data_IF_919839170798
#
_entry.id   IF_919839170798
#
_cell.length_a   1.000
_cell.length_b   1.000
_cell.length_c   1.000
_cell.angle_alpha   90.00
_cell.angle_beta   90.00
_cell.angle_gamma   90.00
#
_symmetry.space_group_name_H-M   'P 1'
#
loop_
_entity.id
_entity.type
_entity.pdbx_description
1 polymer ?
#
# COMPACT_ATOMS: atom_id res chain seq x y z
N UNK A 1 9.03 -8.58 -10.61
CA UNK A 1 9.95 -7.20 -10.04
C UNK A 1 10.57 -6.65 -11.06
N UNK A 2 9.84 -5.42 -11.50
CA UNK A 2 10.51 -4.17 -12.42
C UNK A 2 12.16 -3.61 -11.88
N UNK A 3 12.95 -3.86 -12.73
CA UNK A 3 14.37 -3.16 -12.73
C UNK A 3 14.43 -2.23 -13.72
N UNK A 4 14.29 -0.79 -12.85
CA UNK A 4 14.33 0.49 -13.73
C UNK A 4 16.11 0.63 -13.67
N UNK A 5 16.67 0.24 -15.15
CA UNK A 5 18.04 0.74 -15.29
C UNK A 5 18.51 2.12 -15.60
N UNK A 6 19.04 2.51 -14.54
CA UNK A 6 19.64 3.87 -14.37
C UNK A 6 21.05 4.13 -14.57
N UNK A 7 21.68 4.19 -16.02
CA UNK A 7 23.49 4.28 -15.87
C UNK A 7 23.70 5.71 -15.56
N UNK A 8 22.92 6.89 -15.43
CA UNK A 8 23.40 7.75 -14.99
C UNK A 8 23.40 7.96 -13.26
N UNK A 9 24.49 8.01 -12.33
CA UNK A 9 24.62 7.75 -11.57
C UNK A 9 24.20 9.17 -10.61
N UNK A 10 24.28 10.31 -11.18
CA UNK A 10 23.81 11.65 -10.44
C UNK A 10 22.17 11.36 -10.60
N UNK A 11 21.33 10.83 -11.97
CA UNK A 11 19.85 10.64 -11.81
C UNK A 11 19.61 9.86 -10.96
N UNK A 12 20.59 8.51 -10.06
CA UNK A 12 20.51 7.61 -9.50
C UNK A 12 19.98 8.18 -8.18
N UNK A 13 21.44 9.08 -8.10
CA UNK A 13 21.70 9.31 -6.50
C UNK A 13 20.40 10.42 -6.56
N UNK A 14 19.87 11.49 -7.14
CA UNK A 14 18.48 12.15 -7.11
C UNK A 14 17.21 11.19 -6.90
N UNK A 15 17.17 9.97 -7.52
CA UNK A 15 16.17 9.26 -7.31
C UNK A 15 16.06 8.66 -5.85
N UNK A 16 17.26 7.97 -5.44
CA UNK A 16 17.09 7.87 -4.33
C UNK A 16 17.09 8.35 -3.03
N UNK A 17 17.34 10.16 -3.08
CA UNK A 17 16.96 11.10 -2.05
C UNK A 17 15.48 11.06 -1.92
N UNK A 18 15.10 11.27 -3.13
CA UNK A 18 13.55 11.52 -3.04
C UNK A 18 12.59 10.27 -2.42
N UNK A 19 13.47 9.48 -3.14
CA UNK A 19 12.54 7.85 -2.19
C UNK A 19 12.77 7.80 -0.58
N UNK A 20 13.91 8.12 -0.30
CA UNK A 20 14.46 8.13 1.29
C UNK A 20 13.60 9.43 1.87
N UNK A 21 13.09 10.62 1.42
CA UNK A 21 12.49 11.58 1.87
C UNK A 21 10.90 11.10 1.87
N UNK A 22 10.26 10.27 0.39
CA UNK A 22 9.11 9.75 0.68
C UNK A 22 8.86 9.37 1.93
N UNK A 23 9.68 8.09 2.19
CA UNK A 23 9.28 7.06 2.74
C UNK A 23 9.42 7.69 4.27
N UNK A 24 10.50 8.89 4.82
CA UNK A 24 10.64 9.85 5.80
C UNK A 24 8.97 10.30 6.08
N UNK A 25 8.13 10.48 5.10
CA UNK A 25 7.09 11.62 5.30
C UNK A 25 5.77 10.24 5.60
N UNK A 26 5.78 9.15 4.75
CA UNK A 26 5.09 7.62 4.96
C UNK A 26 5.05 7.27 6.23
N UNK A 27 6.05 7.52 7.28
CA UNK A 27 6.36 6.83 8.72
C UNK A 27 5.92 8.24 9.55
N UNK A 28 5.17 9.23 9.04
CA UNK A 28 4.34 9.90 10.38
C UNK A 28 3.08 10.26 9.83
N UNK A 29 2.35 9.80 8.52
CA UNK A 29 1.51 10.69 7.95
C UNK A 29 0.35 9.16 7.83
N UNK A 30 -0.53 8.74 8.58
CA UNK A 30 -1.31 7.74 7.97
C UNK A 30 -2.71 8.48 7.18
N UNK A 31 -2.43 9.28 6.50
CA UNK A 31 -3.36 9.53 5.33
C UNK A 31 -3.16 9.42 3.79
N UNK A 32 -4.06 9.35 3.23
CA UNK A 32 -3.98 9.48 1.60
C UNK A 32 -3.43 10.61 1.18
N UNK A 33 -2.32 10.54 0.19
CA UNK A 33 -1.25 11.68 0.09
C UNK A 33 -1.69 11.50 -1.91
N UNK A 34 -2.50 12.29 -2.25
CA UNK A 34 -2.79 11.97 -3.83
C UNK A 34 -2.14 12.70 -4.14
N UNK A 35 -1.52 13.99 -3.58
CA UNK A 35 -0.22 14.60 -4.13
C UNK A 35 1.28 14.71 -3.10
N UNK A 36 2.24 14.33 -3.39
CA UNK A 36 3.07 14.73 -2.62
C UNK A 36 4.14 15.95 -2.96
N UNK A 37 4.23 16.92 -1.96
CA UNK A 37 5.45 17.95 -2.44
C UNK A 37 6.52 17.56 -1.39
N UNK A 38 7.47 18.00 -2.55
CA UNK A 38 9.06 17.45 -1.80
C UNK A 38 9.77 18.53 -1.99
N UNK A 39 10.75 19.33 -0.78
CA UNK A 39 11.06 20.64 -1.15
C UNK A 39 12.29 20.23 -1.05
N UNK A 40 13.64 20.67 -2.41
CA UNK A 40 14.83 20.47 -2.19
C UNK A 40 15.71 21.71 -2.67
N UNK A 41 17.09 21.98 -2.18
CA UNK A 41 17.79 23.01 -3.12
C UNK A 41 18.85 21.99 -4.31
N UNK A 42 18.26 22.70 -5.40
CA UNK A 42 18.81 22.13 -6.75
C UNK A 42 20.56 22.74 -6.93
N UNK A 43 21.37 21.93 -6.80
CA UNK A 43 22.37 22.69 -7.81
C UNK A 43 22.18 22.93 -9.10
N UNK A 44 22.20 24.19 -9.64
CA UNK A 44 21.85 24.90 -10.94
C UNK A 44 23.38 24.22 -11.86
N UNK A 45 24.68 23.79 -10.84
CA UNK A 45 25.83 23.16 -12.09
C UNK A 45 26.10 22.01 -12.03
N UNK A 46 25.18 21.10 -11.52
CA UNK A 46 25.42 19.79 -11.19
C UNK A 46 23.84 18.79 -12.06
N UNK A 47 22.91 19.77 -11.04
CA UNK A 47 21.91 19.07 -11.65
C UNK A 47 21.03 17.97 -10.16
N UNK A 48 22.28 17.90 -8.82
CA UNK A 48 21.94 17.16 -7.69
C UNK A 48 20.87 17.54 -7.28
N UNK A 49 20.17 17.27 -6.12
CA UNK A 49 19.37 17.76 -4.85
C UNK A 49 19.94 17.50 -4.11
N UNK A 50 19.60 18.44 -2.98
CA UNK A 50 19.87 17.88 -1.75
C UNK A 50 18.89 18.84 -0.50
N UNK A 51 18.73 18.62 0.47
CA UNK A 51 17.82 18.73 1.67
C UNK A 51 18.66 20.50 2.44
N UNK A 52 18.19 21.77 2.53
CA UNK A 52 19.07 22.34 2.78
C UNK A 52 19.57 22.57 4.19
N UNK A 53 20.95 24.06 4.18
CA UNK A 53 20.41 25.31 3.38
C UNK A 53 22.16 25.32 3.22
N UNK A 54 22.41 25.72 1.60
CA UNK A 54 23.59 27.06 1.03
C UNK A 54 23.28 27.22 -0.45
N UNK A 55 22.85 28.36 -0.27
CA UNK A 55 23.45 29.43 -1.49
C UNK A 55 22.70 28.64 -2.86
N UNK A 56 21.41 28.05 -3.35
CA UNK A 56 21.01 27.45 -4.24
C UNK A 56 19.25 27.58 -4.08
N UNK A 57 19.04 27.26 -5.75
CA UNK A 57 17.22 27.85 -6.20
C UNK A 57 16.69 26.30 -5.48
N UNK A 58 15.63 27.05 -3.97
CA UNK A 58 14.78 26.00 -3.77
C UNK A 58 13.50 25.84 -4.74
N UNK A 59 13.33 24.02 -4.68
CA UNK A 59 12.22 23.57 -5.79
C UNK A 59 11.69 22.60 -4.91
N UNK A 60 10.47 22.64 -5.25
CA UNK A 60 9.57 21.51 -4.98
C UNK A 60 9.13 20.73 -5.98
N UNK A 61 9.67 19.61 -5.47
CA UNK A 61 9.33 18.84 -6.58
C UNK A 61 7.51 17.63 -6.31
N UNK A 62 7.01 17.97 -7.29
CA UNK A 62 5.17 17.46 -6.93
C UNK A 62 5.32 16.45 -7.33
N UNK A 63 4.91 15.58 -6.91
CA UNK A 63 4.75 13.92 -8.07
C UNK A 63 2.95 13.59 -7.50
N UNK A 64 2.02 13.93 -8.55
CA UNK A 64 0.93 13.53 -8.41
C UNK A 64 0.43 12.05 -8.93
N UNK A 65 0.35 11.63 -8.02
CA UNK A 65 0.21 9.84 -8.42
C UNK A 65 -0.93 9.78 -9.75
N UNK A 66 -2.39 10.28 -9.12
CA UNK A 66 -3.14 10.13 -10.20
C UNK A 66 -3.11 10.49 -11.33
N UNK A 67 -2.95 11.26 -11.75
CA UNK A 67 -2.36 11.95 -12.84
C UNK A 67 -1.16 11.11 -13.57
N UNK A 68 0.07 10.92 -12.69
CA UNK A 68 1.17 10.64 -13.03
C UNK A 68 2.11 11.49 -13.59
N UNK A 69 2.21 12.59 -13.08
CA UNK A 69 2.68 13.53 -13.84
C UNK A 69 3.58 14.07 -12.36
N UNK A 70 4.95 14.64 -13.13
CA UNK A 70 6.20 15.07 -12.39
C UNK A 70 5.86 16.73 -12.35
N UNK A 71 5.95 17.43 -11.64
CA UNK A 71 6.31 18.64 -11.64
C UNK A 71 7.22 19.39 -10.96
N UNK A 72 8.10 20.01 -11.64
CA UNK A 72 8.58 20.94 -10.57
C UNK A 72 8.84 22.35 -10.25
N UNK A 73 8.53 23.37 -9.75
CA UNK A 73 8.14 24.68 -9.01
C UNK A 73 8.91 25.25 -8.18
N UNK A 74 9.59 26.24 -8.61
CA UNK A 74 10.03 27.01 -7.99
C UNK A 74 9.65 27.20 -6.24
N UNK A 75 9.85 27.33 -5.20
CA UNK A 75 9.42 27.22 -4.27
C UNK A 75 9.22 28.81 -3.61
N UNK A 76 7.94 29.00 -2.99
CA UNK A 76 7.36 29.98 -2.92
C UNK A 76 7.09 30.71 -3.90
N UNK A 77 7.28 30.44 -4.96
CA UNK A 77 5.81 30.78 -6.26
C UNK A 77 5.20 29.59 -6.65
N UNK A 78 4.00 30.24 -7.51
CA UNK A 78 3.24 29.17 -8.18
C UNK A 78 3.53 28.89 -9.37
N UNK A 79 4.80 29.25 -9.90
CA UNK A 79 5.04 29.22 -11.24
C UNK A 79 6.16 27.61 -11.20
N UNK A 80 6.31 27.40 -12.56
CA UNK A 80 6.89 25.74 -13.09
C UNK A 80 8.45 26.55 -13.30
N UNK A 81 8.90 25.67 -12.49
CA UNK A 81 10.60 25.74 -12.28
C UNK A 81 11.13 26.41 -13.93
N UNK A 82 11.79 27.44 -14.17
CA UNK A 82 12.31 26.80 -15.74
C UNK A 82 13.88 26.57 -15.94
N UNK A 83 13.61 25.49 -16.51
CA UNK A 83 14.79 24.70 -16.64
C UNK A 83 15.71 25.51 -17.25
N UNK A 84 15.38 26.71 -18.22
CA UNK A 84 16.42 27.47 -19.09
C UNK A 84 17.44 28.11 -17.94
N UNK A 85 17.11 28.66 -16.83
CA UNK A 85 18.01 28.98 -15.81
C UNK A 85 19.07 28.30 -15.41
N UNK A 86 18.76 27.03 -15.71
CA UNK A 86 20.38 26.48 -15.19
C UNK A 86 21.41 25.41 -16.06
N UNK A 87 22.37 25.04 -15.90
CA UNK A 87 23.31 24.67 -16.63
C UNK A 87 22.83 23.55 -17.87
N UNK A 88 22.97 23.41 -19.29
CA UNK A 88 22.19 22.61 -19.81
C UNK A 88 22.98 20.87 -19.27
N UNK A 89 24.00 20.58 -18.61
CA UNK A 89 23.96 19.36 -18.31
C UNK A 89 23.16 19.21 -17.02
N UNK A 90 23.02 20.29 -16.03
CA UNK A 90 22.22 20.20 -15.21
C UNK A 90 21.02 20.04 -15.38
N UNK A 91 20.29 20.80 -16.10
CA UNK A 91 18.92 20.90 -17.56
C UNK A 91 18.93 18.96 -17.54
N UNK A 92 19.80 18.51 -18.55
CA UNK A 92 19.56 17.36 -18.29
C UNK A 92 19.13 16.37 -17.49
N UNK A 93 20.14 16.35 -16.29
CA UNK A 93 20.49 15.79 -15.37
C UNK A 93 19.17 16.00 -14.58
N UNK A 94 18.06 16.93 -14.29
CA UNK A 94 17.19 16.92 -14.13
C UNK A 94 15.48 16.50 -14.87
N UNK A 95 15.71 16.57 -16.17
CA UNK A 95 14.82 15.83 -16.72
C UNK A 95 15.05 14.48 -16.77
N UNK A 96 16.14 13.90 -16.86
CA UNK A 96 16.39 12.46 -16.96
C UNK A 96 15.28 12.01 -15.38
N UNK A 97 15.71 12.88 -14.39
CA UNK A 97 15.80 12.24 -12.83
C UNK A 97 13.76 12.62 -13.69
N UNK A 98 13.21 13.85 -13.74
CA UNK A 98 12.13 13.61 -13.52
C UNK A 98 11.60 12.72 -14.68
N UNK A 99 11.32 12.48 -15.59
CA UNK A 99 11.48 11.42 -16.26
C UNK A 99 11.56 9.63 -15.81
N UNK A 100 12.78 9.46 -15.03
CA UNK A 100 12.23 8.00 -14.63
C UNK A 100 11.69 8.27 -13.44
N UNK A 101 11.46 9.36 -12.20
CA UNK A 101 10.52 9.61 -11.51
C UNK A 101 8.58 8.99 -12.46
N UNK A 102 8.69 9.55 -13.23
CA UNK A 102 7.20 9.55 -14.20
C UNK A 102 7.14 8.41 -14.54
N UNK A 103 8.16 7.44 -14.91
CA UNK A 103 8.31 6.12 -15.05
C UNK A 103 8.04 5.00 -13.63
N UNK A 104 8.85 5.36 -12.73
CA UNK A 104 8.41 4.89 -11.39
C UNK A 104 6.53 5.60 -11.15
N UNK A 105 6.27 6.16 -11.11
CA UNK A 105 4.75 6.18 -10.78
C UNK A 105 4.14 5.65 -11.83
N UNK A 106 4.19 5.70 -13.27
CA UNK A 106 3.48 4.77 -14.08
C UNK A 106 3.55 3.22 -13.50
N UNK A 107 4.29 2.67 -13.17
CA UNK A 107 4.52 1.54 -12.59
C UNK A 107 4.02 1.46 -11.44
N UNK A 108 4.45 2.69 -10.51
CA UNK A 108 3.44 2.30 -8.78
C UNK A 108 1.84 1.99 -9.15
N UNK A 109 0.97 2.36 -10.41
CA UNK A 109 0.18 1.96 -10.37
C UNK A 109 -0.17 0.78 -10.88
N UNK A 110 1.12 0.17 -11.48
CA UNK A 110 0.59 -1.46 -11.21
C UNK A 110 1.11 -2.13 -9.76
N UNK A 111 1.70 -1.41 -9.09
CA UNK A 111 1.94 -1.84 -8.06
C UNK A 111 0.90 -1.74 -6.97
N UNK A 112 -0.19 -0.58 -7.59
CA UNK A 112 -1.18 -0.39 -6.88
C UNK A 112 -2.45 -1.63 -6.75
N UNK A 113 -2.08 -2.52 -7.77
CA UNK A 113 -2.84 -3.57 -7.94
C UNK A 113 -1.76 -4.70 -7.07
N UNK A 114 -0.83 -4.61 -6.37
CA UNK A 114 0.05 -5.48 -5.55
C UNK A 114 0.28 -5.02 -4.02
N UNK A 115 0.69 -3.76 -3.50
CA UNK A 115 0.12 -3.47 -1.80
C UNK A 115 -0.77 -2.59 -1.87
N UNK A 116 -1.82 -2.83 -1.00
CA UNK A 116 -2.77 -1.79 -0.34
C UNK A 116 -2.30 -2.73 1.06
N UNK A 117 -1.29 -2.98 1.74
CA UNK A 117 -1.23 -2.99 3.10
C UNK A 117 -1.11 -2.16 3.86
N UNK A 118 -2.46 -1.38 3.97
CA UNK A 118 -2.89 -0.95 5.04
C UNK A 118 -3.93 -1.46 5.57
N UNK A 119 -3.66 -2.29 6.89
CA UNK A 119 -4.05 -2.60 7.43
C UNK A 119 -4.89 -1.52 8.16
N UNK A 120 -6.23 -0.92 8.26
CA UNK A 120 -7.07 -0.44 8.43
C UNK A 120 -6.79 -0.26 10.26
N UNK A 121 -6.10 1.19 10.38
CA UNK A 121 -5.65 1.31 12.45
C UNK A 121 -6.90 1.34 13.14
N UNK A 122 -8.31 1.61 12.75
CA UNK A 122 -9.76 0.60 13.65
C UNK A 122 -9.19 -0.68 13.67
N UNK A 123 -8.23 -1.55 13.18
CA UNK A 123 -7.98 -2.86 13.23
C UNK A 123 -7.37 -3.25 14.65
N UNK A 124 -6.44 -1.85 15.18
CA UNK A 124 -5.58 -1.85 16.32
C UNK A 124 -6.39 -2.46 17.83
N UNK A 125 -7.84 -2.57 18.16
CA UNK A 125 -8.57 -2.97 19.17
C UNK A 125 -9.42 -4.28 18.54
N UNK A 126 -8.72 -4.82 17.68
CA UNK A 126 -9.92 -5.85 17.19
C UNK A 126 -8.93 -7.72 18.06
N UNK A 127 -9.25 -8.02 18.75
CA UNK A 127 -8.85 -9.02 19.36
C UNK A 127 -8.38 -10.23 18.13
N UNK A 128 -7.55 -11.07 18.10
CA UNK A 128 -7.11 -11.65 16.90
C UNK A 128 -6.39 -11.49 15.84
N UNK A 129 -6.13 -9.68 15.61
CA UNK A 129 -5.14 -9.11 15.23
C UNK A 129 -3.85 -9.46 14.59
N UNK A 130 -2.65 -10.67 15.58
CA UNK A 130 -1.62 -10.91 15.13
C UNK A 130 -1.75 -12.01 14.10
N UNK A 131 -3.14 -12.79 14.01
CA UNK A 131 -3.45 -13.96 12.87
C UNK A 131 -3.88 -12.57 11.51
N UNK A 132 -4.95 -12.11 11.71
CA UNK A 132 -4.78 -11.93 10.15
C UNK A 132 -3.95 -10.62 9.54
N UNK A 133 -3.20 -9.63 10.88
CA UNK A 133 -1.80 -9.21 10.47
C UNK A 133 -1.10 -10.05 9.30
N UNK A 134 -0.64 -11.34 9.88
CA UNK A 134 0.14 -12.30 9.01
C UNK A 134 -0.28 -12.56 7.97
N UNK A 135 -1.42 -12.82 7.33
CA UNK A 135 -2.35 -13.56 6.64
C UNK A 135 -2.85 -12.14 5.45
N UNK A 136 -2.52 -10.81 6.01
CA UNK A 136 -3.32 -9.52 5.45
C UNK A 136 -2.97 -9.47 4.28
N UNK A 137 -3.66 -9.05 2.74
CA UNK A 137 -3.88 -9.09 1.63
C UNK A 137 -4.72 -7.97 1.27
N UNK A 138 -4.11 -6.74 0.73
CA UNK A 138 -4.99 -5.48 -0.35
C UNK A 138 -5.02 -5.48 -1.20
N UNK A 139 -6.11 -7.02 -1.61
CA UNK A 139 -6.08 -7.62 -2.86
C UNK A 139 -7.71 -7.69 -3.01
N UNK A 140 -7.76 -7.58 -4.51
CA UNK A 140 -8.96 -7.92 -4.72
C UNK A 140 -9.44 -9.15 -5.20
N UNK A 141 -10.43 -10.28 -4.99
CA UNK A 141 -11.08 -11.37 -5.99
C UNK A 141 -9.80 -11.92 -6.51
N UNK A 142 -9.70 -11.67 -7.67
CA UNK A 142 -9.28 -11.79 -8.88
C UNK A 142 -7.76 -11.89 -8.62
N UNK A 143 -6.97 -10.88 -7.75
CA UNK A 143 -5.84 -11.40 -7.58
C UNK A 143 -5.57 -12.51 -6.86
N UNK A 144 -6.22 -12.70 -5.73
CA UNK A 144 -6.35 -13.29 -4.38
C UNK A 144 -6.64 -14.45 -4.99
N UNK A 145 -7.53 -14.87 -5.80
CA UNK A 145 -7.46 -16.36 -6.76
C UNK A 145 -6.39 -16.74 -7.57
N UNK A 146 -5.73 -15.63 -8.23
CA UNK A 146 -4.28 -15.82 -9.11
C UNK A 146 -3.33 -16.49 -7.89
N UNK A 147 -2.95 -15.75 -6.88
CA UNK A 147 -2.17 -16.52 -5.99
C UNK A 147 -2.30 -17.51 -5.38
N UNK A 148 -3.36 -17.68 -4.91
CA UNK A 148 -4.36 -18.87 -4.00
C UNK A 148 -3.60 -20.20 -4.87
N UNK A 149 -3.82 -20.20 -6.46
CA UNK A 149 -4.15 -21.40 -6.98
C UNK A 149 -2.69 -21.58 -7.34
N UNK A 150 -1.78 -21.04 -7.28
CA UNK A 150 0.02 -21.00 -6.75
C UNK A 150 -0.01 -21.68 -5.91
N UNK A 151 -0.48 -22.29 -5.03
CA UNK A 151 -0.31 -22.68 -3.75
C UNK A 151 -0.89 -23.75 -3.20
N UNK A 152 -0.51 -24.48 -2.26
CA UNK A 152 -0.92 -25.56 -1.81
C UNK A 152 -2.74 -25.93 -1.07
N UNK A 153 -3.39 -26.59 -1.35
CA UNK A 153 -4.98 -26.64 -0.60
C UNK A 153 -4.75 -26.31 0.69
N UNK A 154 -5.57 -25.75 1.34
CA UNK A 154 -5.31 -25.25 2.84
C UNK A 154 -4.68 -23.78 3.11
N UNK A 155 -4.38 -22.97 2.19
CA UNK A 155 -3.68 -22.02 2.23
C UNK A 155 -4.74 -20.91 2.17
N UNK A 156 -4.55 -20.17 2.90
CA UNK A 156 -5.85 -18.70 3.23
C UNK A 156 -5.18 -17.08 3.32
N UNK A 157 -6.00 -16.31 3.29
CA UNK A 157 -5.56 -14.81 3.35
C UNK A 157 -6.82 -14.21 3.53
N UNK A 158 -6.63 -12.74 4.45
CA UNK A 158 -7.58 -12.15 4.83
C UNK A 158 -7.20 -10.90 3.98
N UNK A 159 -8.78 -10.61 2.99
CA UNK A 159 -8.47 -8.97 2.47
C UNK A 159 -10.23 -8.27 3.06
N UNK A 160 -10.32 -7.02 2.33
CA UNK A 160 -11.17 -6.10 2.63
C UNK A 160 -11.78 -5.69 1.36
N UNK A 161 -12.09 -6.12 0.57
CA UNK A 161 -12.77 -6.03 -0.81
C UNK A 161 -14.03 -5.15 -0.30
N UNK A 162 -14.03 -4.54 -1.76
CA UNK A 162 -15.36 -3.22 -1.69
C UNK A 162 -16.57 -4.13 -1.46
N UNK A 163 -16.41 -5.07 -1.30
CA UNK A 163 -18.03 -6.12 -0.49
C UNK A 163 -18.01 -5.65 1.17
N UNK A 164 -17.05 -6.34 1.75
CA UNK A 164 -16.94 -6.47 2.99
C UNK A 164 -16.87 -4.96 3.48
N UNK A 165 -16.21 -4.02 2.90
CA UNK A 165 -16.54 -2.54 3.26
C UNK A 165 -17.86 -2.06 3.33
N UNK A 166 -18.59 -2.25 2.38
CA UNK A 166 -20.27 -2.12 2.36
C UNK A 166 -20.87 -3.06 2.90
N UNK A 167 -20.80 -3.96 3.28
CA UNK A 167 -21.23 -4.98 5.00
C UNK A 167 -20.68 -4.10 5.43
N UNK A 168 -19.70 -3.67 6.53
CA UNK A 168 -19.37 -3.09 7.32
C UNK A 168 -20.09 -1.91 7.38
N UNK A 169 -20.40 -0.70 6.46
CA UNK A 169 -21.23 0.31 6.80
C UNK A 169 -22.25 -0.02 7.07
N UNK A 170 -23.14 -1.30 5.91
CA UNK A 170 -24.62 -1.47 6.24
C UNK A 170 -24.78 -2.23 7.58
N UNK A 171 -23.80 -2.90 8.32
CA UNK A 171 -24.58 -3.73 9.09
C UNK A 171 -24.43 -2.85 10.29
N UNK A 172 -23.30 -1.76 10.98
CA UNK A 172 -22.78 -1.11 11.79
C UNK A 172 -24.05 -0.16 11.74
N UNK A 173 -24.63 0.85 10.70
CA UNK A 173 -25.72 1.18 10.46
C UNK A 173 -27.20 0.67 11.33
N UNK A 174 -27.33 -0.67 10.75
CA UNK A 174 -27.96 -1.45 11.24
C UNK A 174 -28.34 -1.71 12.92
N UNK A 175 -26.80 -1.99 13.62
CA UNK A 175 -26.52 -2.28 14.89
C UNK A 175 -26.31 -0.81 15.40
N UNK A 176 -26.12 0.10 15.18
CA UNK A 176 -26.03 1.27 16.20
C UNK A 176 -24.87 1.30 16.38
N UNK A 177 -23.59 0.12 16.45
CA UNK A 177 -22.69 0.23 16.32
C UNK A 177 -21.75 -0.07 15.53
N UNK A 178 -20.51 0.01 16.04
CA UNK A 178 -19.33 -0.03 15.22
C UNK A 178 -18.68 -1.84 14.90
N UNK A 179 -18.94 -2.41 13.86
CA UNK A 179 -18.76 -4.15 12.92
C UNK A 179 -17.55 -3.86 12.29
N UNK A 180 -16.92 -4.53 12.11
CA UNK A 180 -15.99 -4.81 11.36
C UNK A 180 -16.20 -6.06 10.79
N UNK A 181 -16.02 -6.00 9.11
CA UNK A 181 -15.76 -7.36 8.43
C UNK A 181 -14.43 -6.88 7.49
N UNK A 182 -13.99 -8.67 6.94
CA UNK A 182 -13.56 -8.65 6.56
C UNK A 182 -13.79 -10.18 5.27
N UNK A 183 -13.05 -10.16 4.14
CA UNK A 183 -13.06 -11.57 3.65
C UNK A 183 -12.29 -12.26 3.81
N UNK A 184 -12.37 -13.57 4.23
CA UNK A 184 -11.08 -14.63 4.12
C UNK A 184 -11.70 -15.70 2.96
N UNK A 185 -10.48 -15.51 2.57
CA UNK A 185 -10.39 -16.23 0.71
C UNK A 185 -9.67 -17.65 1.23
N UNK A 186 -9.61 -18.74 0.84
CA UNK A 186 -8.92 -20.06 0.79
C UNK A 186 -9.15 -20.56 -0.08
N UNK A 187 -7.97 -21.77 -0.63
CA UNK A 187 -8.05 -22.73 -1.47
C UNK A 187 -8.48 -23.86 -0.71
N UNK A 188 -9.71 -24.67 -1.48
CA UNK A 188 -10.34 -25.92 -1.01
C UNK A 188 -9.46 -26.96 -1.13
N UNK A 189 -9.86 -28.10 -0.37
CA UNK A 189 -9.08 -29.97 -0.55
C UNK A 189 -9.33 -29.81 -2.35
N UNK A 190 -10.53 -29.47 -3.02
CA UNK A 190 -10.72 -29.32 -4.53
C UNK A 190 -10.18 -29.18 -5.11
N UNK A 191 -9.14 -27.80 -4.70
CA UNK A 191 -8.16 -26.66 -5.27
C UNK A 191 -9.47 -25.68 -5.85
N UNK A 192 -10.08 -25.66 -5.29
CA UNK A 192 -11.41 -24.12 -5.71
C UNK A 192 -10.37 -22.70 -4.58
N UNK A 193 -10.94 -21.87 -5.29
CA UNK A 193 -11.09 -20.77 -4.08
C UNK A 193 -12.42 -20.05 -4.14
N UNK A 194 -12.31 -20.33 -2.61
CA UNK A 194 -13.50 -19.84 -2.03
C UNK A 194 -13.36 -18.82 -1.32
N UNK A 195 -14.24 -18.16 -0.92
CA UNK A 195 -14.77 -16.69 -0.26
C UNK A 195 -15.52 -16.94 0.93
N UNK A 196 -14.86 -16.51 2.70
CA UNK A 196 -15.97 -16.52 3.55
C UNK A 196 -16.26 -15.08 3.76
N UNK A 197 -17.24 -14.03 3.93
CA UNK A 197 -17.08 -12.78 4.77
C UNK A 197 -17.40 -13.33 6.29
N UNK A 198 -16.26 -12.76 6.89
CA UNK A 198 -15.65 -12.63 8.58
C UNK A 198 -16.58 -11.35 9.20
N UNK A 199 -17.10 -11.64 10.17
CA UNK A 199 -18.04 -10.38 11.04
C UNK A 199 -17.48 -9.98 12.73
N UNK A 200 -16.91 -9.36 13.13
CA UNK A 200 -16.70 -9.00 14.70
C UNK A 200 -18.28 -8.11 15.17
N UNK A 201 -18.79 -8.01 16.04
CA UNK A 201 -19.83 -7.92 16.74
C UNK A 201 -19.99 -8.36 18.00
N UNK A 202 -19.82 -7.19 18.75
CA UNK A 202 -20.15 -7.47 20.45
C UNK A 202 -19.09 -8.67 20.86
N UNK A 203 -17.55 -8.09 20.15
CA UNK A 203 -16.25 -8.65 20.97
C UNK A 203 -16.35 -10.37 20.45
N UNK A 204 -16.98 -10.78 19.47
CA UNK A 204 -17.59 -12.11 19.16
C UNK A 204 -17.12 -12.62 17.58
N UNK A 205 -16.11 -13.18 16.85
CA UNK A 205 -16.75 -13.35 15.52
C UNK A 205 -17.47 -14.42 14.71
N UNK A 206 -17.88 -13.88 13.83
CA UNK A 206 -19.03 -14.70 13.23
C UNK A 206 -18.56 -15.11 11.65
N UNK A 207 -19.05 -16.29 10.87
CA UNK A 207 -19.49 -16.09 9.81
C UNK A 207 -20.84 -15.55 9.04
N UNK A 208 -20.32 -14.31 8.23
CA UNK A 208 -21.93 -14.15 7.99
C UNK A 208 -22.30 -14.64 6.94
N UNK A 209 -23.61 -14.66 7.06
CA UNK A 209 -24.93 -15.78 6.43
C UNK A 209 -25.84 -14.93 5.91
N UNK A 210 -25.23 -13.71 4.97
CA UNK A 210 -26.82 -12.94 4.60
C UNK A 210 -28.02 -12.60 5.84
N UNK A 211 -27.16 -12.86 6.67
CA UNK A 211 -28.81 -12.37 7.89
C UNK A 211 -27.98 -10.91 8.67
N UNK A 212 -28.24 -9.96 8.55
CA UNK A 212 -28.27 -8.60 8.79
C UNK A 212 -28.35 -8.47 10.77
N UNK A 213 -29.64 -9.69 11.28
CA UNK A 213 -29.35 -9.92 12.46
C UNK A 213 -28.30 -10.63 13.66
N UNK A 214 -26.96 -10.76 12.73
CA UNK A 214 -25.94 -11.46 13.03
C UNK A 214 -26.50 -12.73 13.86
N UNK A 215 -27.49 -13.06 13.97
CA UNK A 215 -27.95 -14.70 14.55
C UNK A 215 -27.11 -15.72 14.70
N UNK A 216 -26.20 -15.89 14.08
CA UNK A 216 -25.30 -17.23 14.11
C UNK A 216 -24.53 -17.63 15.06
N UNK A 217 -23.13 -18.64 14.43
CA UNK A 217 -22.23 -18.95 15.71
C UNK A 217 -21.32 -17.97 15.60
N UNK A 218 -21.59 -17.96 16.96
CA UNK A 218 -20.46 -17.08 17.83
C UNK A 218 -19.19 -17.62 18.30
N UNK A 219 -17.99 -17.35 17.97
CA UNK A 219 -16.43 -17.97 18.23
C UNK A 219 -16.26 -16.51 19.05
N UNK A 220 -15.30 -16.93 20.47
CA UNK A 220 -15.03 -15.82 21.26
C UNK A 220 -13.28 -15.30 20.84
N UNK A 221 -12.62 -16.32 19.79
CA UNK A 221 -11.51 -15.46 18.88
C UNK A 221 -11.94 -15.89 17.48
N UNK A 222 -10.84 -15.08 17.05
CA UNK A 222 -10.57 -15.27 15.34
C UNK A 222 -10.40 -16.85 15.10
N UNK A 223 -9.43 -17.45 15.92
CA UNK A 223 -8.35 -18.64 15.80
C UNK A 223 -9.70 -19.96 15.96
N UNK A 224 -10.29 -19.94 16.92
CA UNK A 224 -11.68 -20.73 17.39
C UNK A 224 -12.68 -20.40 15.70
N UNK A 225 -12.93 -19.38 15.67
CA UNK A 225 -13.74 -19.45 14.02
C UNK A 225 -12.97 -19.82 13.11
N UNK A 226 -12.13 -20.15 12.80
CA UNK A 226 -11.18 -20.60 11.61
C UNK A 226 -10.88 -22.24 12.21
N UNK A 227 -10.64 -22.50 13.23
CA UNK A 227 -10.60 -23.69 13.76
C UNK A 227 -12.08 -24.97 13.31
N UNK A 228 -13.14 -23.98 13.41
CA UNK A 228 -14.56 -24.35 13.33
C UNK A 228 -14.64 -24.75 11.68
N UNK A 229 -13.92 -24.26 10.91
CA UNK A 229 -13.48 -24.85 9.11
C UNK A 229 -12.96 -26.19 9.11
N UNK A 230 -12.60 -26.93 10.56
CA UNK A 230 -11.60 -28.26 10.58
C UNK A 230 -10.44 -28.05 9.47
N UNK A 231 -10.17 -29.24 8.99
CA UNK A 231 -8.93 -29.68 7.96
C UNK A 231 -9.23 -28.57 6.62
N UNK A 232 -10.16 -27.92 6.49
CA UNK A 232 -10.00 -26.92 5.62
C UNK A 232 -8.86 -25.53 5.16
N UNK A 233 -8.67 -25.22 6.55
CA UNK A 233 -7.64 -24.18 6.78
C UNK A 233 -6.94 -24.86 7.70
N UNK A 234 -5.13 -24.22 6.62
CA UNK A 234 -4.31 -25.51 7.31
C UNK A 234 -3.31 -24.43 7.41
N UNK A 235 -2.66 -23.28 7.05
CA UNK A 235 -1.90 -22.02 6.66
C UNK A 235 -2.33 -21.21 6.47
N UNK A 236 -1.44 -19.82 7.07
CA UNK A 236 -1.70 -18.39 6.27
C UNK A 236 -1.10 -18.00 5.53
N UNK A 237 -1.15 -17.43 4.37
CA UNK A 237 -0.13 -17.12 2.89
C UNK A 237 0.36 -15.86 3.70
N UNK A 238 1.14 -15.87 3.90
CA UNK A 238 1.82 -14.57 4.87
C UNK A 238 2.33 -12.99 3.77
N UNK A 239 2.11 -12.16 4.11
CA UNK A 239 2.18 -10.87 3.89
C UNK A 239 3.08 -10.79 2.86
N UNK A 240 3.62 -10.59 2.02
CA UNK A 240 5.01 -10.68 1.43
C UNK A 240 5.80 -9.62 1.90
N UNK A 241 6.21 -9.49 2.88
CA UNK A 241 7.57 -9.07 3.80
C UNK A 241 8.40 -8.56 2.61
N UNK A 242 8.16 -6.97 2.25
CA UNK A 242 9.45 -6.75 1.31
C UNK A 242 10.61 -6.99 2.27
N UNK A 243 11.82 -7.96 2.55
CA UNK A 243 12.83 -7.68 3.00
C UNK A 243 13.61 -6.62 2.51
N UNK A 244 13.43 -5.16 3.04
CA UNK A 244 14.62 -4.66 3.04
C UNK A 244 15.88 -5.63 3.49
N UNK A 245 16.62 -6.01 2.37
CA UNK A 245 18.03 -6.03 3.05
C UNK A 245 18.52 -4.94 3.64
N UNK A 246 18.78 -4.91 5.03
CA UNK A 246 19.89 -4.03 5.59
C UNK A 246 21.01 -4.80 4.87
N UNK A 247 21.72 -4.39 3.68
CA UNK A 247 22.99 -4.70 3.42
C UNK A 247 23.80 -3.50 3.96
N UNK A 248 24.15 -3.25 5.73
CA UNK A 248 25.45 -2.80 6.30
C UNK A 248 26.59 -3.45 5.59
N UNK A 249 27.55 -2.39 5.11
CA UNK A 249 28.74 -2.91 5.06
C UNK A 249 29.18 -4.26 4.08
#
# INVERSE_FOLDING_TARGET
MYKLHIQNEKVRANIALIIETIRHLKQGQGRELHVLSLSFALNPRTGLLQIEPLERKLIDIHLDVHQREVCVVERGTEHLFDLQEIDPQAQQVLSETCHYLKLALGHLRDIHEIVYIQLDPSMDEIKGKSLIHEAWHGLERKDAELILLNTMPGTYLFRKDRFAGVMEEILSAVKKSRIFCLTLTYLDPEGQVRDKTIVTWKDHWLFYDDDPTLSGNYFQSLEDLLFSMGSILKRPLPAVKIKTTKTFM
#
